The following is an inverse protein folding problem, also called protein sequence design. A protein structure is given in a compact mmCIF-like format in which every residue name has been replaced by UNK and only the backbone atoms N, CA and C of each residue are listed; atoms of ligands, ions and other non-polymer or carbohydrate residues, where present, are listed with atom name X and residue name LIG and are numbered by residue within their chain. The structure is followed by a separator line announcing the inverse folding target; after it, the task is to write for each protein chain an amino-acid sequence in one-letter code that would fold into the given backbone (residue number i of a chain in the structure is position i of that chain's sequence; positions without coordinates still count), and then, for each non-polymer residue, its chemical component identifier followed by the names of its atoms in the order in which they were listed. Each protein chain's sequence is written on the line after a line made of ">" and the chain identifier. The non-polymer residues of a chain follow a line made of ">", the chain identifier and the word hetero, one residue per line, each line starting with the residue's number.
data_IF_797288344124
#
_entry.id   IF_797288344124
#
_cell.length_a   1.000
_cell.length_b   1.000
_cell.length_c   1.000
_cell.angle_alpha   90.00
_cell.angle_beta   90.00
_cell.angle_gamma   90.00
#
_symmetry.space_group_name_H-M   'P 1'
#
loop_
_entity.id
_entity.type
_entity.pdbx_description
1 polymer ?
#
# COMPACT_ATOMS: atom_id res chain seq x y z
N UNK A 1 -16.51 9.57 -39.78
CA UNK A 1 -15.02 9.91 -40.53
C UNK A 1 -14.86 10.24 -39.30
N UNK A 2 -14.03 9.69 -38.53
CA UNK A 2 -13.16 10.01 -37.34
C UNK A 2 -11.47 9.82 -37.16
N UNK A 3 -11.11 11.04 -37.76
CA UNK A 3 -9.48 11.12 -37.88
C UNK A 3 -8.54 10.50 -36.73
N UNK A 4 -7.71 9.89 -36.68
CA UNK A 4 -6.89 9.83 -35.23
C UNK A 4 -6.09 10.93 -34.78
N UNK A 5 -6.26 10.98 -33.73
CA UNK A 5 -5.66 12.28 -33.23
C UNK A 5 -3.83 11.94 -33.46
N UNK A 6 -3.28 12.83 -33.93
CA UNK A 6 -1.96 12.58 -33.92
C UNK A 6 -0.94 13.38 -32.48
N UNK A 7 -1.09 11.78 -31.48
CA UNK A 7 -0.42 12.05 -30.22
C UNK A 7 1.40 11.86 -30.69
N UNK A 8 1.78 13.73 -30.48
CA UNK A 8 3.13 13.53 -30.75
C UNK A 8 4.29 12.41 -29.56
N UNK A 9 3.74 11.80 -28.84
CA UNK A 9 4.55 11.33 -28.15
C UNK A 9 5.47 10.10 -29.07
N UNK A 10 6.60 10.35 -28.36
CA UNK A 10 7.52 9.45 -29.00
C UNK A 10 7.22 7.89 -28.12
N UNK A 11 7.07 6.97 -29.38
CA UNK A 11 6.77 5.42 -28.90
C UNK A 11 7.94 5.35 -27.80
N UNK A 12 7.99 5.34 -26.27
CA UNK A 12 8.64 4.59 -25.18
C UNK A 12 8.89 3.06 -25.28
N UNK A 13 9.76 2.42 -25.77
CA UNK A 13 9.95 0.72 -25.64
C UNK A 13 10.49 0.59 -24.94
N UNK A 14 10.05 -0.25 -23.85
CA UNK A 14 10.59 -0.69 -22.79
C UNK A 14 10.87 -1.99 -23.08
N UNK A 15 12.26 -2.37 -21.98
CA UNK A 15 12.80 -3.95 -22.55
C UNK A 15 13.07 -4.85 -20.64
N UNK A 16 12.11 -5.58 -21.01
CA UNK A 16 11.75 -7.00 -20.07
C UNK A 16 13.27 -7.19 -19.15
N UNK A 17 14.08 -7.49 -20.09
CA UNK A 17 15.05 -7.68 -19.73
C UNK A 17 16.25 -6.97 -18.93
N UNK A 18 16.08 -5.62 -19.41
CA UNK A 18 16.88 -4.44 -18.82
C UNK A 18 16.52 -3.90 -17.28
N UNK A 19 14.73 -4.29 -17.40
CA UNK A 19 14.19 -3.69 -16.15
C UNK A 19 14.00 -5.08 -15.42
N UNK A 20 14.45 -6.09 -15.79
CA UNK A 20 14.74 -7.42 -14.86
C UNK A 20 16.47 -6.95 -14.25
N UNK A 21 17.09 -6.64 -14.99
CA UNK A 21 18.88 -6.68 -14.87
C UNK A 21 18.71 -5.44 -13.70
N UNK A 22 17.46 -4.32 -13.60
CA UNK A 22 17.60 -3.43 -12.89
C UNK A 22 17.00 -3.48 -11.58
N UNK A 23 16.20 -4.05 -11.35
CA UNK A 23 15.07 -4.70 -10.18
C UNK A 23 16.02 -5.27 -9.11
N UNK A 24 17.06 -6.24 -10.02
CA UNK A 24 17.98 -7.26 -9.34
C UNK A 24 16.83 -8.37 -8.38
N UNK A 25 17.18 -8.09 -6.92
CA UNK A 25 16.81 -9.40 -6.14
C UNK A 25 15.18 -8.79 -5.70
N UNK A 26 14.92 -7.73 -5.97
CA UNK A 26 13.87 -6.82 -5.95
C UNK A 26 12.86 -7.57 -6.71
N UNK A 27 13.10 -7.97 -7.69
CA UNK A 27 12.19 -8.86 -8.37
C UNK A 27 11.20 -9.98 -8.12
N UNK A 28 12.13 -10.79 -7.09
CA UNK A 28 11.28 -11.34 -6.20
C UNK A 28 10.38 -11.33 -5.78
N UNK A 29 10.39 -9.93 -4.78
CA UNK A 29 9.57 -9.23 -3.82
C UNK A 29 8.44 -8.67 -4.29
N UNK A 30 8.69 -8.50 -5.82
CA UNK A 30 7.93 -6.92 -6.78
C UNK A 30 6.69 -7.77 -6.87
N UNK A 31 6.00 -8.97 -6.71
CA UNK A 31 4.28 -9.39 -6.56
C UNK A 31 3.41 -9.01 -5.95
N UNK A 32 4.40 -9.48 -4.70
CA UNK A 32 3.55 -9.34 -3.38
C UNK A 32 4.11 -8.05 -3.12
N UNK A 33 4.71 -7.03 -3.48
CA UNK A 33 4.54 -5.63 -3.21
C UNK A 33 3.37 -4.63 -4.25
N UNK A 34 3.60 -5.14 -5.74
CA UNK A 34 2.34 -5.25 -6.52
C UNK A 34 0.66 -5.39 -5.97
N UNK A 35 0.96 -6.38 -5.47
CA UNK A 35 -0.16 -7.08 -4.43
C UNK A 35 -0.69 -5.63 -3.33
N UNK A 36 -0.02 -5.40 -2.45
CA UNK A 36 0.05 -4.70 -1.85
C UNK A 36 -0.20 -3.49 -2.16
N UNK A 37 0.53 -2.37 -2.97
CA UNK A 37 0.35 -1.21 -3.77
C UNK A 37 -0.39 -0.84 -4.29
N UNK A 38 -1.31 -1.76 -4.59
CA UNK A 38 -2.55 -1.69 -5.71
C UNK A 38 -1.62 -2.15 -7.48
N UNK A 39 -2.85 -2.90 -8.14
CA UNK A 39 -2.48 -3.08 -9.22
C UNK A 39 -3.74 -2.12 -9.91
N UNK A 40 -3.64 -2.73 -11.34
CA UNK A 40 -4.85 -1.82 -11.91
C UNK A 40 -6.96 -1.84 -11.39
N UNK A 41 -6.28 -3.26 -10.53
CA UNK A 41 -7.86 -3.90 -10.52
C UNK A 41 -7.94 -4.17 -8.98
N UNK A 42 -7.05 -3.60 -8.49
CA UNK A 42 -7.22 -3.81 -6.84
C UNK A 42 -6.75 -2.44 -6.03
N UNK A 43 -7.32 -1.92 -5.11
CA UNK A 43 -7.37 -0.88 -4.19
C UNK A 43 -5.75 -1.00 -3.81
N UNK A 44 -5.29 0.31 -3.83
CA UNK A 44 -3.71 0.36 -2.86
C UNK A 44 -3.92 0.89 -1.54
N UNK A 45 -3.27 0.57 -0.54
CA UNK A 45 -2.85 1.20 0.70
C UNK A 45 -3.57 2.43 1.06
N UNK A 46 -4.05 3.27 1.13
CA UNK A 46 -4.40 4.44 1.88
C UNK A 46 -3.27 5.52 1.91
N UNK A 47 -2.79 6.26 1.14
CA UNK A 47 -1.68 7.19 1.02
C UNK A 47 -0.36 6.36 1.37
N UNK A 48 -0.14 5.04 0.40
CA UNK A 48 1.11 4.53 0.63
C UNK A 48 1.33 4.51 -1.18
N UNK A 49 2.46 5.45 -1.86
CA UNK A 49 3.12 5.32 -2.88
C UNK A 49 3.55 3.72 -3.17
N UNK A 50 3.56 3.49 -4.39
CA UNK A 50 4.61 2.18 -4.68
C UNK A 50 5.59 2.19 -4.58
N UNK A 51 6.61 3.48 -4.83
CA UNK A 51 7.72 4.10 -4.63
C UNK A 51 8.51 3.91 -3.68
N UNK A 52 7.63 4.08 -2.78
CA UNK A 52 7.72 4.19 -1.01
C UNK A 52 7.94 3.22 -0.26
N UNK A 53 6.96 2.29 -0.87
CA UNK A 53 7.06 0.60 -0.56
C UNK A 53 8.40 0.32 -1.21
N UNK A 54 8.81 0.47 -2.66
CA UNK A 54 9.39 -0.33 -2.94
C UNK A 54 10.85 -0.02 -1.96
N UNK A 55 11.27 1.80 -1.67
CA UNK A 55 12.43 2.18 -1.30
C UNK A 55 12.47 1.30 0.12
N UNK A 56 11.39 1.11 0.83
CA UNK A 56 11.21 0.71 2.35
C UNK A 56 11.59 -1.17 2.40
N UNK A 57 11.15 -1.42 1.77
CA UNK A 57 11.78 -3.35 1.22
C UNK A 57 12.79 -3.52 0.65
N UNK A 58 13.53 -2.31 -0.01
CA UNK A 58 15.02 -2.62 -0.61
C UNK A 58 15.93 -1.98 0.41
N UNK A 59 15.56 -0.98 0.95
CA UNK A 59 16.69 -0.85 2.16
C UNK A 59 16.23 -1.77 3.36
N UNK A 60 15.24 -2.49 3.77
CA UNK A 60 15.11 -3.18 4.98
C UNK A 60 14.62 -4.83 4.54
N UNK A 61 16.14 -5.33 4.61
CA UNK A 61 16.35 -6.67 4.30
C UNK A 61 15.29 -7.30 4.85
N UNK A 62 15.23 -7.56 6.45
CA UNK A 62 14.32 -8.45 7.42
C UNK A 62 12.81 -8.60 6.73
N UNK A 63 12.83 -7.09 6.32
CA UNK A 63 11.33 -7.30 5.49
C UNK A 63 11.10 -7.89 4.12
N UNK A 64 12.34 -8.21 3.53
CA UNK A 64 12.92 -8.13 1.93
C UNK A 64 12.20 -9.92 2.02
N UNK A 65 12.93 -10.26 3.55
CA UNK A 65 13.40 -11.71 3.52
C UNK A 65 11.87 -12.05 4.20
N UNK A 66 11.07 -11.80 4.89
CA UNK A 66 9.45 -12.13 4.98
C UNK A 66 9.07 -11.94 3.82
N UNK A 67 9.03 -10.65 3.09
CA UNK A 67 8.13 -11.08 1.72
C UNK A 67 8.45 -12.07 0.90
N UNK A 68 9.68 -12.23 0.68
CA UNK A 68 9.83 -13.87 -0.18
C UNK A 68 9.28 -15.09 0.01
N UNK A 69 8.24 -14.70 0.97
CA UNK A 69 7.07 -16.41 1.61
C UNK A 69 6.52 -16.20 0.61
N UNK A 70 5.46 -14.63 0.42
CA UNK A 70 4.94 -14.69 -0.65
C UNK A 70 5.13 -15.90 -1.81
N UNK A 71 6.69 -16.19 -2.63
CA UNK A 71 6.57 -17.07 -3.65
C UNK A 71 6.81 -18.69 -3.66
N UNK A 72 6.37 -18.95 -1.94
CA UNK A 72 7.40 -20.34 -1.39
C UNK A 72 5.16 -20.97 -1.52
N UNK A 73 5.61 -22.17 -2.39
CA UNK A 73 4.41 -22.47 -2.62
C UNK A 73 3.68 -23.36 -2.09
N UNK A 74 4.78 -24.19 -0.87
CA UNK A 74 4.71 -24.83 0.54
C UNK A 74 4.23 -23.72 1.57
N UNK A 75 4.44 -22.27 1.51
CA UNK A 75 4.34 -21.61 2.74
C UNK A 75 3.26 -22.14 3.85
N UNK A 76 3.41 -22.42 4.73
CA UNK A 76 2.23 -22.14 6.13
C UNK A 76 1.70 -20.95 6.04
N UNK A 77 0.58 -20.74 5.82
CA UNK A 77 -0.72 -19.84 6.30
C UNK A 77 -0.22 -18.92 6.98
N UNK A 78 0.04 -19.06 8.01
CA UNK A 78 0.52 -18.45 9.79
C UNK A 78 1.71 -17.64 9.12
N UNK A 79 2.65 -18.02 8.34
CA UNK A 79 4.34 -17.17 8.08
C UNK A 79 3.69 -16.65 7.05
N UNK A 80 3.04 -17.14 6.32
CA UNK A 80 2.35 -16.19 5.19
C UNK A 80 1.55 -14.30 5.61
N UNK A 81 0.48 -15.04 6.70
CA UNK A 81 0.20 -13.96 7.38
C UNK A 81 1.01 -13.21 8.33
N UNK A 82 2.04 -13.28 9.02
CA UNK A 82 3.04 -13.12 9.93
C UNK A 82 3.97 -11.92 8.78
N UNK A 83 4.31 -12.70 7.64
CA UNK A 83 5.10 -11.97 6.60
C UNK A 83 4.07 -10.41 5.91
N UNK A 84 2.60 -10.27 6.09
CA UNK A 84 1.95 -9.53 5.41
C UNK A 84 2.13 -8.25 6.77
N UNK A 85 1.52 -8.97 8.26
CA UNK A 85 1.51 -8.06 9.37
C UNK A 85 2.73 -7.02 9.31
N UNK A 86 4.04 -7.80 9.21
CA UNK A 86 5.38 -6.95 9.24
C UNK A 86 5.13 -6.12 8.14
N UNK A 87 5.00 -6.60 6.88
CA UNK A 87 4.78 -5.60 6.03
C UNK A 87 3.94 -4.00 6.01
N UNK A 88 2.54 -4.55 6.89
CA UNK A 88 1.69 -3.56 7.53
C UNK A 88 2.46 -2.40 8.15
N UNK A 89 2.52 -3.18 9.07
CA UNK A 89 3.60 -2.51 10.50
C UNK A 89 4.43 -1.20 10.40
N UNK A 90 5.58 -2.17 9.01
CA UNK A 90 6.56 -1.17 8.47
C UNK A 90 6.08 0.14 7.54
N UNK A 91 5.08 -0.20 7.08
CA UNK A 91 4.24 0.38 6.08
C UNK A 91 3.74 1.91 6.79
N UNK A 92 3.05 1.47 7.83
CA UNK A 92 2.56 2.72 8.80
C UNK A 92 3.17 3.14 9.51
N UNK A 93 4.74 3.16 9.54
CA UNK A 93 5.77 3.31 10.47
C UNK A 93 5.41 3.32 12.16
N UNK A 94 5.44 2.26 12.93
CA UNK A 94 4.92 2.15 13.74
C UNK A 94 6.34 2.06 14.37
N UNK A 95 6.86 2.36 15.05
CA UNK A 95 8.14 2.88 16.00
C UNK A 95 8.17 1.64 16.91
N UNK A 96 7.42 0.87 17.79
CA UNK A 96 7.63 -0.15 18.51
C UNK A 96 6.11 -1.31 18.84
N UNK A 97 5.42 -1.32 17.97
CA UNK A 97 4.22 -2.17 18.19
C UNK A 97 4.26 -3.39 17.37
N UNK A 98 4.60 -4.50 18.15
CA UNK A 98 4.40 -6.17 17.08
C UNK A 98 3.37 -6.01 16.94
N UNK A 99 2.03 -5.80 17.16
CA UNK A 99 0.40 -6.10 17.27
C UNK A 99 0.25 -5.10 16.07
N UNK A 100 -1.10 -5.28 15.22
CA UNK A 100 -1.45 -4.57 14.37
C UNK A 100 -2.79 -4.25 14.54
N UNK A 101 -3.53 -4.80 15.42
CA UNK A 101 -4.94 -3.76 16.15
C UNK A 101 -4.09 -2.48 16.78
N UNK A 102 -3.53 -2.92 17.80
CA UNK A 102 -2.44 -1.70 18.58
C UNK A 102 -2.46 -0.96 17.77
N UNK A 103 -2.01 -1.07 16.71
CA UNK A 103 -1.79 0.25 15.31
C UNK A 103 -2.52 0.50 14.86
N UNK A 104 -4.00 0.17 14.44
CA UNK A 104 -4.86 0.38 14.05
C UNK A 104 -5.85 0.95 14.79
N UNK A 105 -6.28 0.61 16.38
CA UNK A 105 -6.37 1.76 17.16
C UNK A 105 -5.68 3.10 17.15
N UNK A 106 -4.24 3.01 17.67
CA UNK A 106 -3.76 4.56 17.46
C UNK A 106 -3.96 5.46 16.36
N UNK A 107 -3.84 5.00 14.91
CA UNK A 107 -4.16 5.14 13.83
C UNK A 107 -5.81 5.85 13.69
N UNK A 108 -6.61 5.22 14.33
CA UNK A 108 -8.15 5.63 14.39
C UNK A 108 -8.36 7.29 15.38
N UNK A 109 -7.36 7.14 16.63
CA UNK A 109 -7.43 8.27 17.46
C UNK A 109 -6.53 9.15 16.86
N UNK A 110 -5.98 9.40 16.08
CA UNK A 110 -5.13 10.14 15.39
C UNK A 110 -6.09 10.61 14.67
N UNK A 111 -6.66 9.93 13.87
CA UNK A 111 -7.45 10.60 12.45
C UNK A 111 -8.73 11.48 13.83
N UNK A 112 -9.00 10.77 14.84
CA UNK A 112 -10.40 11.68 15.18
C UNK A 112 -10.00 12.99 15.78
N UNK A 113 -8.25 12.53 16.36
CA UNK A 113 -7.92 13.93 17.12
C UNK A 113 -7.30 15.07 16.25
N UNK A 114 -7.33 14.85 14.65
CA UNK A 114 -7.20 15.99 14.01
C UNK A 114 -7.85 16.82 13.47
N UNK A 115 -9.73 15.57 13.70
CA UNK A 115 -10.79 16.76 13.18
C UNK A 115 -10.41 18.04 13.73
N UNK A 116 -10.67 19.05 12.86
CA UNK A 116 -11.19 20.64 13.58
C UNK A 116 -12.61 20.39 14.30
N UNK A 117 -12.60 20.74 15.42
CA UNK A 117 -13.84 20.65 16.38
C UNK A 117 -15.01 21.62 15.82
N UNK A 118 -14.80 22.07 14.83
CA UNK A 118 -16.10 22.81 13.51
C UNK A 118 -16.76 21.75 12.63
N UNK A 119 -16.20 20.31 12.36
CA UNK A 119 -16.29 19.74 11.35
C UNK A 119 -17.71 19.05 11.59
N UNK A 120 -17.77 19.21 13.32
CA UNK A 120 -18.48 17.71 14.14
C UNK A 120 -19.79 18.20 14.33
N UNK A 121 -20.49 19.66 14.02
CA UNK A 121 -21.41 20.08 14.54
C UNK A 121 -22.25 21.09 13.00
N UNK A 122 -22.31 19.87 12.29
CA UNK A 122 -23.83 20.38 11.27
C UNK A 122 -25.06 20.58 11.60
N UNK A 123 -25.69 21.80 12.60
CA UNK A 123 -26.58 21.66 12.96
C UNK A 123 -28.02 21.31 12.29
N UNK A 124 -27.84 21.45 10.76
CA UNK A 124 -28.46 21.17 9.84
C UNK A 124 -29.47 19.77 9.73
N UNK A 125 -28.99 18.68 10.50
CA UNK A 125 -30.02 17.62 10.33
C UNK A 125 -31.05 17.40 11.45
N UNK A 126 -31.40 18.39 12.32
CA UNK A 126 -32.57 18.65 13.23
C UNK A 126 -33.76 19.31 12.72
N UNK A 127 -33.91 19.08 11.43
CA UNK A 127 -35.70 19.55 11.21
C UNK A 127 -36.36 18.91 11.63
N UNK A 128 -36.73 19.14 12.50
CA UNK A 128 -37.76 19.21 13.88
C UNK A 128 -39.36 18.99 12.72
N UNK A 129 -39.19 17.09 13.20
CA UNK A 129 -40.89 16.83 12.72
C UNK A 129 -41.44 17.35 14.06
N UNK A 130 -42.21 18.22 14.19
CA UNK A 130 -43.54 18.45 14.69
C UNK A 130 -44.43 18.24 13.80
N UNK A 131 -45.39 17.45 14.42
CA UNK A 131 -46.71 17.21 13.44
C UNK A 131 -47.37 16.28 15.36
#
# INVERSE_FOLDING_TARGET
>A
MVMPKKCNQQEKVYSIRDFKRGVREMKDVLLALYAFTGCDTVSAIYRKGKIVSFKKVQVNKALHTKLLRFNDSNADPNTVADARKHFLLSTFRSRNTDDLDTLRHQCYLQMIAKQPTRSMFKLAALHTHTL
#
